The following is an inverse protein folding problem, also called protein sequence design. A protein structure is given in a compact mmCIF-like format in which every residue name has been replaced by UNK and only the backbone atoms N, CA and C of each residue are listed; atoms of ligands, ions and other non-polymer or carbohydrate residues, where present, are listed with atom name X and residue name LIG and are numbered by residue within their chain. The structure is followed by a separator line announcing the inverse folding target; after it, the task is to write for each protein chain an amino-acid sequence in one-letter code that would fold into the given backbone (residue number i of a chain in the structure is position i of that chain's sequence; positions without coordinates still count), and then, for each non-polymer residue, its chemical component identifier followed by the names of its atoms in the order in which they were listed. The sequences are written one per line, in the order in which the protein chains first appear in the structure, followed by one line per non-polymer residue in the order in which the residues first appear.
data_IF_495526524261
#
_entry.id   IF_495526524261
#
_cell.length_a   1.000
_cell.length_b   1.000
_cell.length_c   1.000
_cell.angle_alpha   90.00
_cell.angle_beta   90.00
_cell.angle_gamma   90.00
#
_symmetry.space_group_name_H-M   'P 1'
#
loop_
_entity.id
_entity.type
_entity.pdbx_description
1 polymer ?
#
# COMPACT_ATOMS: atom_id res chain seq x y z
N UNK A 1 -37.80 30.08 6.54
CA UNK A 1 -37.06 29.45 6.53
C UNK A 1 -35.52 28.87 6.95
N UNK A 2 -34.62 29.20 7.83
CA UNK A 2 -33.54 29.21 7.86
C UNK A 2 -32.54 27.69 7.52
N UNK A 3 -31.77 27.87 6.32
CA UNK A 3 -31.78 26.64 5.60
C UNK A 3 -30.64 26.43 6.57
N UNK A 4 -31.14 24.76 6.54
CA UNK A 4 -30.58 23.79 7.36
C UNK A 4 -28.52 23.87 6.83
N UNK A 5 -27.83 24.17 8.17
CA UNK A 5 -26.25 23.63 7.64
C UNK A 5 -25.96 22.77 8.51
N UNK A 6 -24.70 22.30 7.60
CA UNK A 6 -23.91 20.81 8.08
C UNK A 6 -22.99 21.57 8.95
N UNK A 7 -22.29 21.42 9.65
CA UNK A 7 -21.08 22.12 10.21
C UNK A 7 -19.79 20.19 10.44
N UNK A 8 -18.87 20.45 9.91
CA UNK A 8 -17.87 19.14 9.50
C UNK A 8 -16.90 19.83 9.90
N UNK A 9 -16.62 19.03 11.46
CA UNK A 9 -15.18 18.70 12.02
C UNK A 9 -14.12 18.15 11.71
N UNK A 10 -13.22 18.10 11.32
CA UNK A 10 -11.92 17.69 10.34
C UNK A 10 -10.73 17.06 11.85
N UNK A 11 -10.65 18.32 12.85
CA UNK A 11 -9.83 18.33 13.76
C UNK A 11 -10.60 18.52 14.89
N UNK A 12 -10.92 17.77 16.10
CA UNK A 12 -11.40 18.39 17.30
C UNK A 12 -11.62 17.19 18.22
N UNK A 13 -12.14 17.36 19.35
CA UNK A 13 -12.69 16.16 20.10
C UNK A 13 -13.15 14.67 19.33
N UNK A 14 -13.89 15.23 18.90
CA UNK A 14 -14.42 13.78 18.01
C UNK A 14 -14.85 14.49 16.70
N UNK A 15 -14.07 13.97 15.22
CA UNK A 15 -14.27 14.45 14.51
C UNK A 15 -15.78 13.26 13.71
N UNK A 16 -16.60 14.70 12.63
CA UNK A 16 -17.53 14.33 12.61
C UNK A 16 -18.28 15.96 11.62
N UNK A 17 -19.40 15.03 11.56
CA UNK A 17 -20.31 16.09 10.66
C UNK A 17 -22.03 16.43 11.30
N UNK A 18 -21.86 17.49 12.11
CA UNK A 18 -22.89 17.69 12.96
C UNK A 18 -24.09 18.78 12.23
N UNK A 19 -25.36 18.52 12.47
CA UNK A 19 -26.54 19.53 11.68
C UNK A 19 -27.02 20.37 12.84
N UNK A 20 -26.43 20.53 13.90
CA UNK A 20 -26.48 22.06 14.77
C UNK A 20 -24.68 22.68 15.23
N UNK A 21 -24.59 23.90 15.46
CA UNK A 21 -23.83 24.32 15.84
C UNK A 21 -23.43 24.14 17.27
N UNK A 22 -24.39 23.76 18.27
CA UNK A 22 -24.01 23.48 19.28
C UNK A 22 -23.24 22.07 20.11
N UNK A 23 -23.73 21.07 18.56
CA UNK A 23 -22.81 19.98 18.96
C UNK A 23 -21.63 20.55 18.15
N UNK A 24 -21.78 21.10 17.23
CA UNK A 24 -20.36 21.26 16.54
C UNK A 24 -19.25 21.94 18.00
N UNK A 25 -19.65 23.00 18.28
CA UNK A 25 -19.39 23.66 19.33
C UNK A 25 -18.24 22.97 20.22
N UNK A 26 -19.07 21.61 20.95
CA UNK A 26 -19.13 20.93 22.16
C UNK A 26 -17.55 20.22 21.37
N UNK A 27 -17.21 19.99 19.87
CA UNK A 27 -16.19 19.33 19.75
C UNK A 27 -14.83 19.94 19.60
N UNK A 28 -15.30 21.49 19.07
CA UNK A 28 -13.71 22.46 19.06
C UNK A 28 -13.07 23.26 19.76
N UNK A 29 -14.50 23.45 20.65
CA UNK A 29 -14.17 23.95 21.40
C UNK A 29 -13.43 23.88 22.97
N UNK A 30 -12.09 24.73 23.07
CA UNK A 30 -10.89 24.54 23.99
C UNK A 30 -10.15 23.26 23.37
N UNK A 31 -10.45 22.58 21.80
CA UNK A 31 -9.29 21.86 21.12
C UNK A 31 -8.71 22.93 20.45
N UNK A 32 -7.11 22.85 20.60
CA UNK A 32 -5.64 23.41 20.12
C UNK A 32 -5.65 22.97 18.56
N UNK A 33 -5.92 24.21 18.09
CA UNK A 33 -5.94 24.07 16.46
C UNK A 33 -7.11 23.22 15.60
N UNK A 34 -8.31 23.00 16.43
CA UNK A 34 -9.27 22.25 15.33
C UNK A 34 -9.48 22.90 14.50
N UNK A 35 -10.32 22.20 13.72
CA UNK A 35 -10.28 22.62 12.38
C UNK A 35 -11.72 22.21 11.59
N UNK A 36 -12.40 22.87 11.09
CA UNK A 36 -13.89 22.72 11.30
C UNK A 36 -14.26 23.83 9.98
N UNK A 37 -15.89 23.55 9.56
CA UNK A 37 -16.24 24.01 8.76
C UNK A 37 -17.95 24.08 7.97
N UNK A 38 -18.27 25.20 7.77
CA UNK A 38 -19.84 24.87 7.84
C UNK A 38 -20.43 25.12 6.43
N UNK A 39 -21.05 23.91 6.01
CA UNK A 39 -21.92 23.73 5.07
C UNK A 39 -23.01 24.28 4.21
N UNK A 40 -23.73 23.90 3.45
CA UNK A 40 -25.06 23.46 2.77
C UNK A 40 -25.57 22.32 2.58
N UNK A 41 -24.83 21.73 2.34
CA UNK A 41 -25.39 20.45 1.70
C UNK A 41 -24.43 19.40 2.67
N UNK A 42 -25.02 18.14 2.91
CA UNK A 42 -24.66 16.89 3.76
C UNK A 42 -23.01 16.56 2.99
N UNK A 43 -23.25 16.35 1.18
CA UNK A 43 -22.25 15.88 1.04
C UNK A 43 -20.73 16.99 0.43
N UNK A 44 -21.18 18.31 0.55
CA UNK A 44 -20.15 19.19 0.48
C UNK A 44 -19.55 19.10 2.28
N UNK A 45 -19.98 19.11 3.27
CA UNK A 45 -19.82 18.48 4.44
C UNK A 45 -18.91 17.07 4.70
N UNK A 46 -19.50 15.86 4.11
CA UNK A 46 -18.51 14.75 3.47
C UNK A 46 -17.36 15.26 3.20
N UNK A 47 -17.77 16.10 2.11
CA UNK A 47 -16.49 15.97 1.18
C UNK A 47 -15.22 16.73 2.21
N UNK A 48 -15.89 17.53 2.94
CA UNK A 48 -14.20 18.44 3.72
C UNK A 48 -13.92 17.82 4.85
N UNK A 49 -14.64 16.56 5.48
CA UNK A 49 -14.02 15.66 6.34
C UNK A 49 -12.99 14.27 5.48
N UNK A 50 -13.83 13.99 4.61
CA UNK A 50 -12.83 13.39 3.57
C UNK A 50 -11.75 13.57 2.81
N UNK A 51 -10.93 15.02 2.71
CA UNK A 51 -9.73 15.58 2.56
C UNK A 51 -9.03 15.19 3.54
N UNK A 52 -8.95 13.90 4.19
CA UNK A 52 -7.88 13.57 4.88
C UNK A 52 -8.04 11.97 4.97
N UNK A 53 -9.24 11.63 4.66
CA UNK A 53 -9.38 10.18 4.39
C UNK A 53 -9.14 9.86 2.90
N UNK A 54 -7.70 9.39 2.11
CA UNK A 54 -7.67 8.77 1.08
C UNK A 54 -8.79 8.33 0.82
N UNK A 55 -9.30 8.97 -0.36
CA UNK A 55 -10.28 8.39 -0.90
C UNK A 55 -9.36 7.25 -2.17
N UNK A 56 -9.52 6.12 -1.39
CA UNK A 56 -9.71 4.33 -1.83
C UNK A 56 -10.68 4.33 -1.46
N UNK A 57 -11.56 3.64 -1.67
CA UNK A 57 -12.99 2.69 -1.56
C UNK A 57 -14.42 3.89 -1.44
N UNK A 58 -14.30 3.46 -2.83
CA UNK A 58 -15.46 3.91 -3.57
C UNK A 58 -15.10 3.65 -4.98
N UNK A 59 -14.71 2.48 -6.02
CA UNK A 59 -15.78 1.53 -5.94
C UNK A 59 -15.00 0.04 -6.35
N UNK A 60 -13.93 -0.25 -6.17
CA UNK A 60 -13.03 -1.69 -6.64
C UNK A 60 -12.46 -2.01 -5.59
N UNK A 61 -12.65 -3.69 -5.66
CA UNK A 61 -11.82 -4.43 -4.37
C UNK A 61 -10.29 -3.81 -4.35
N UNK A 62 -10.54 -3.75 -3.16
CA UNK A 62 -8.68 -3.53 -2.36
C UNK A 62 -7.94 -4.40 -2.46
N UNK A 63 -6.77 -4.88 -2.81
CA UNK A 63 -6.18 -5.86 -2.03
C UNK A 63 -4.83 -5.30 -1.39
N UNK A 64 -4.30 -5.97 -0.50
CA UNK A 64 -3.12 -5.54 0.51
C UNK A 64 -1.85 -6.76 0.13
N UNK A 65 -0.91 -6.32 -0.28
CA UNK A 65 0.52 -7.55 -0.03
C UNK A 65 1.43 -7.15 0.54
N UNK A 66 1.92 -8.04 0.91
CA UNK A 66 2.86 -7.84 2.25
C UNK A 66 4.11 -8.71 0.99
N UNK A 67 5.32 -8.49 0.95
CA UNK A 67 6.78 -8.62 -0.02
C UNK A 67 7.69 -8.75 0.73
N UNK A 68 8.41 -9.52 0.62
CA UNK A 68 9.98 -10.14 1.08
C UNK A 68 10.65 -10.81 0.03
N UNK A 69 12.05 -10.80 0.26
CA UNK A 69 13.48 -11.00 -0.83
C UNK A 69 14.40 -12.06 0.27
N UNK A 70 14.71 -13.07 0.15
CA UNK A 70 16.14 -13.70 0.75
C UNK A 70 16.86 -14.42 -0.21
N UNK A 71 18.06 -14.38 -0.02
CA UNK A 71 18.99 -14.59 -0.79
C UNK A 71 19.52 -15.95 -0.38
N UNK A 72 20.72 -16.80 -0.73
CA UNK A 72 21.57 -17.34 -0.21
C UNK A 72 22.33 -17.71 -1.05
N UNK A 73 23.38 -17.63 -1.13
CA UNK A 73 24.94 -17.30 -1.79
C UNK A 73 25.70 -18.78 -2.26
N UNK A 74 25.74 -19.94 -1.39
CA UNK A 74 25.47 -21.05 -1.26
C UNK A 74 25.19 -21.69 -2.60
N UNK A 75 24.00 -21.05 -2.64
CA UNK A 75 23.28 -22.14 -3.89
C UNK A 75 23.15 -21.06 -5.33
N UNK A 76 23.13 -19.64 -4.82
CA UNK A 76 23.22 -18.86 -5.88
C UNK A 76 21.72 -18.31 -5.99
N UNK A 77 20.62 -18.42 -5.44
CA UNK A 77 19.30 -18.34 -5.76
C UNK A 77 18.66 -17.40 -4.58
N UNK A 78 17.82 -16.28 -4.82
CA UNK A 78 16.76 -15.58 -4.46
C UNK A 78 15.41 -16.47 -3.99
N UNK A 79 14.94 -16.18 -2.57
CA UNK A 79 13.65 -16.39 -2.59
C UNK A 79 12.81 -15.41 -2.84
N UNK A 80 11.13 -15.57 -3.18
CA UNK A 80 10.70 -14.05 -3.11
C UNK A 80 9.50 -14.84 -2.32
N UNK A 81 8.94 -13.67 -1.19
CA UNK A 81 7.63 -14.09 -0.14
C UNK A 81 6.76 -13.28 -0.61
N UNK A 82 5.47 -13.46 -0.69
CA UNK A 82 4.09 -12.87 -1.18
C UNK A 82 3.25 -13.50 -0.16
N UNK A 83 2.80 -12.74 0.75
CA UNK A 83 0.89 -12.69 1.31
C UNK A 83 0.35 -11.82 0.70
N UNK A 84 -0.55 -11.85 0.23
CA UNK A 84 -1.84 -11.48 -0.27
C UNK A 84 -3.00 -11.39 0.35
N UNK A 85 -3.81 -10.32 0.94
CA UNK A 85 -5.11 -10.02 2.18
C UNK A 85 -5.94 -9.26 1.26
N UNK A 86 -6.98 -10.21 1.51
CA UNK A 86 -8.39 -9.27 1.31
C UNK A 86 -9.30 -9.12 2.53
N UNK A 87 -9.58 -7.45 2.78
CA UNK A 87 -10.42 -7.36 4.03
C UNK A 87 -9.26 -7.82 5.71
N UNK A 88 -8.28 -7.61 5.45
CA UNK A 88 -7.44 -8.31 6.26
C UNK A 88 -7.18 -10.01 6.50
N UNK A 89 -7.65 -10.50 5.81
CA UNK A 89 -7.60 -12.08 5.79
C UNK A 89 -6.73 -12.55 5.36
N UNK A 90 -5.68 -13.39 5.22
CA UNK A 90 -4.72 -13.79 4.04
C UNK A 90 -5.81 -14.99 3.15
N UNK A 91 -5.50 -14.22 1.91
CA UNK A 91 -6.42 -15.42 0.85
C UNK A 91 -5.14 -16.05 -0.18
N UNK A 92 -4.00 -15.36 -0.35
CA UNK A 92 -3.26 -16.15 -1.24
C UNK A 92 -1.53 -16.14 -0.45
N UNK A 93 -0.65 -16.80 -0.48
CA UNK A 93 0.63 -16.96 -0.49
C UNK A 93 1.15 -17.59 -1.23
N UNK A 94 2.74 -16.88 -1.94
CA UNK A 94 3.49 -17.55 -2.80
C UNK A 94 5.10 -17.44 -1.89
N UNK A 95 5.82 -18.86 -2.14
CA UNK A 95 7.14 -19.12 -2.23
C UNK A 95 7.58 -19.25 -3.13
N UNK A 96 8.19 -18.65 -3.78
CA UNK A 96 9.09 -18.72 -5.14
C UNK A 96 10.21 -18.72 -5.23
N UNK A 97 11.01 -19.44 -5.47
CA UNK A 97 12.46 -19.31 -6.00
C UNK A 97 12.96 -18.61 -7.30
N UNK A 98 14.34 -18.17 -7.42
CA UNK A 98 14.46 -17.89 -8.83
C UNK A 98 16.18 -17.69 -8.55
N UNK A 99 17.00 -17.82 -10.03
CA UNK A 99 18.08 -17.61 -10.15
C UNK A 99 18.35 -17.07 -11.73
N UNK A 100 17.49 -16.34 -11.86
CA UNK A 100 17.42 -15.24 -13.06
C UNK A 100 19.08 -14.56 -12.75
N UNK A 101 19.89 -15.03 -13.88
CA UNK A 101 20.78 -14.35 -14.10
C UNK A 101 21.33 -12.71 -14.26
N UNK A 102 20.00 -12.24 -14.68
CA UNK A 102 20.28 -10.68 -14.54
C UNK A 102 19.96 -10.22 -12.99
N UNK A 103 19.09 -11.03 -12.52
CA UNK A 103 18.02 -10.72 -11.00
C UNK A 103 19.11 -10.84 -10.47
N UNK A 104 19.61 -12.21 -10.14
CA UNK A 104 20.81 -12.64 -8.76
C UNK A 104 21.48 -11.88 -8.42
N UNK A 105 22.07 -11.33 -9.21
CA UNK A 105 23.07 -10.25 -8.70
C UNK A 105 22.18 -8.46 -7.52
N UNK A 106 20.94 -8.72 -7.24
CA UNK A 106 20.62 -7.90 -6.98
C UNK A 106 20.45 -8.94 -5.55
N UNK A 107 20.87 -10.12 -5.16
CA UNK A 107 20.69 -11.16 -4.27
C UNK A 107 18.80 -10.84 -3.41
N UNK A 108 18.71 -10.40 -2.50
CA UNK A 108 17.21 -10.29 -1.67
C UNK A 108 16.78 -9.31 -2.33
N UNK A 109 16.89 -8.18 -3.63
CA UNK A 109 16.09 -7.28 -3.67
C UNK A 109 15.72 -8.17 -4.58
N UNK A 110 16.50 -8.95 -5.88
CA UNK A 110 15.51 -9.99 -6.37
C UNK A 110 14.42 -10.33 -6.30
N UNK A 111 14.64 -11.18 -4.92
CA UNK A 111 13.20 -11.63 -4.54
C UNK A 111 12.34 -10.58 -4.51
N UNK A 112 12.17 -9.32 -3.79
CA UNK A 112 11.37 -8.52 -3.26
C UNK A 112 11.06 -7.47 -4.70
N UNK A 113 11.73 -7.68 -5.68
CA UNK A 113 11.04 -7.36 -7.01
C UNK A 113 10.16 -8.05 -7.60
N UNK A 114 10.66 -9.54 -7.30
CA UNK A 114 9.93 -10.88 -7.92
C UNK A 114 8.19 -10.99 -7.14
N UNK A 115 8.57 -10.96 -5.79
CA UNK A 115 7.50 -10.76 -4.93
C UNK A 115 6.54 -9.77 -5.43
N UNK A 116 6.83 -8.31 -6.08
CA UNK A 116 6.20 -6.94 -5.83
C UNK A 116 5.70 -7.60 -7.43
N UNK A 117 5.95 -8.02 -8.17
CA UNK A 117 5.60 -8.52 -10.09
C UNK A 117 4.61 -9.85 -9.84
N UNK A 118 4.68 -10.68 -8.73
CA UNK A 118 3.70 -11.55 -8.71
C UNK A 118 2.38 -11.38 -7.93
N UNK A 119 2.81 -9.99 -6.62
CA UNK A 119 1.40 -9.18 -6.07
C UNK A 119 1.02 -8.83 -7.41
N UNK A 120 1.31 -7.78 -8.30
CA UNK A 120 0.93 -7.43 -9.25
C UNK A 120 0.20 -7.76 -10.49
N UNK A 121 0.68 -9.30 -10.68
CA UNK A 121 0.52 -10.32 -11.37
C UNK A 121 -1.09 -10.52 -10.96
N UNK A 122 -1.34 -11.12 -9.65
CA UNK A 122 -2.39 -11.77 -9.02
C UNK A 122 -3.52 -10.42 -9.26
N UNK A 123 -3.54 -9.37 -8.80
CA UNK A 123 -4.31 -8.34 -9.14
C UNK A 123 -4.86 -8.39 -10.50
N UNK A 124 -3.94 -8.27 -11.59
CA UNK A 124 -4.60 -7.83 -12.95
C UNK A 124 -5.29 -9.51 -13.20
N UNK A 125 -4.48 -10.41 -13.13
CA UNK A 125 -5.58 -11.85 -13.32
C UNK A 125 -6.81 -11.92 -12.34
N UNK A 126 -6.55 -11.19 -11.53
CA UNK A 126 -8.30 -11.00 -10.90
C UNK A 126 -9.32 -9.65 -10.90
N UNK A 127 -8.88 -9.36 -12.37
CA UNK A 127 -9.42 -7.61 -12.46
C UNK A 127 -9.37 -6.89 -11.36
N UNK A 128 -8.35 -7.12 -10.39
CA UNK A 128 -8.41 -6.17 -9.23
C UNK A 128 -7.58 -4.80 -9.43
N UNK A 129 -8.32 -3.68 -9.51
CA UNK A 129 -7.81 -2.59 -9.81
C UNK A 129 -6.86 -1.58 -8.73
N UNK A 130 -7.02 -2.12 -7.50
CA UNK A 130 -6.36 -1.31 -6.53
C UNK A 130 -5.19 -2.21 -5.82
N UNK A 131 -4.09 -1.93 -5.59
CA UNK A 131 -3.29 -2.95 -4.91
C UNK A 131 -2.40 -2.18 -3.93
N UNK A 132 -2.61 -2.14 -2.47
CA UNK A 132 -1.61 -1.40 -1.25
C UNK A 132 -0.19 -2.29 -1.11
N UNK A 133 0.84 -2.31 -1.65
CA UNK A 133 1.74 -3.39 -1.81
C UNK A 133 3.25 -2.69 -0.20
N UNK A 134 3.27 -3.41 0.29
CA UNK A 134 3.86 -3.22 1.55
C UNK A 134 5.47 -3.92 1.36
N UNK A 135 6.69 -3.19 1.75
CA UNK A 135 7.91 -3.62 1.12
C UNK A 135 8.80 -2.85 2.63
N UNK A 136 10.23 -3.70 2.31
CA UNK A 136 10.94 -3.40 3.56
C UNK A 136 12.17 -2.37 2.43
N UNK A 137 12.56 -2.25 1.24
CA UNK A 137 13.41 -1.80 0.52
C UNK A 137 12.82 -0.30 -0.48
N UNK A 138 13.18 0.49 0.51
CA UNK A 138 12.32 2.00 -0.45
C UNK A 138 12.65 1.77 -2.49
N UNK A 139 13.75 0.99 -2.86
CA UNK A 139 14.16 0.91 -4.51
C UNK A 139 12.64 0.53 -5.08
N UNK A 140 12.21 -0.53 -4.58
CA UNK A 140 10.71 -1.10 -5.04
C UNK A 140 9.41 0.28 -5.44
N UNK A 141 9.52 1.02 -4.53
CA UNK A 141 9.15 1.85 -4.54
C UNK A 141 9.51 3.18 -5.87
N UNK A 142 11.27 3.28 -5.30
CA UNK A 142 11.60 4.38 -5.98
C UNK A 142 11.85 4.23 -7.56
N UNK A 143 12.15 3.26 -8.09
CA UNK A 143 12.49 2.97 -9.60
C UNK A 143 10.77 2.90 -9.86
N UNK A 144 9.74 2.51 -9.53
CA UNK A 144 8.59 2.49 -10.28
C UNK A 144 7.99 4.26 -10.47
N UNK A 145 8.23 4.79 -9.30
CA UNK A 145 7.97 5.82 -9.25
C UNK A 145 8.84 7.10 -10.25
N UNK A 146 10.15 6.20 -10.03
CA UNK A 146 11.11 7.27 -11.11
C UNK A 146 12.31 8.03 -10.74
N UNK A 147 11.81 7.82 -9.03
CA UNK A 147 12.56 8.86 -8.02
C UNK A 147 14.10 8.56 -8.31
N UNK A 148 14.73 7.16 -8.22
CA UNK A 148 15.80 6.60 -8.78
C UNK A 148 15.73 6.50 -10.22
N UNK A 149 17.45 6.43 -10.67
CA UNK A 149 17.66 5.73 -11.69
C UNK A 149 18.04 4.07 -11.92
N UNK A 150 17.05 3.44 -12.92
CA UNK A 150 17.47 2.29 -13.35
C UNK A 150 18.53 2.08 -13.88
N UNK A 151 19.78 1.20 -13.56
CA UNK A 151 20.86 1.14 -14.02
C UNK A 151 21.48 -0.27 -14.01
N UNK A 152 20.45 -0.93 -13.52
CA UNK A 152 20.49 -2.56 -13.68
C UNK A 152 19.85 -3.28 -14.81
N UNK A 153 20.32 -4.33 -15.42
CA UNK A 153 18.66 -4.83 -16.29
C UNK A 153 17.49 -5.28 -15.84
N UNK A 154 17.65 -5.64 -14.38
CA UNK A 154 16.48 -5.96 -13.41
C UNK A 154 15.40 -4.98 -12.80
N UNK A 155 16.09 -4.00 -12.97
CA UNK A 155 15.73 -2.48 -12.60
C UNK A 155 14.94 -1.95 -13.12
N UNK A 156 15.53 -2.24 -14.69
CA UNK A 156 15.39 -1.32 -15.82
C UNK A 156 14.28 -2.26 -16.21
N UNK A 157 14.07 -3.67 -16.39
CA UNK A 157 12.93 -4.86 -16.90
C UNK A 157 12.00 -4.26 -15.89
N UNK A 158 11.76 -3.87 -14.26
CA UNK A 158 10.98 -3.64 -13.19
C UNK A 158 10.34 -2.57 -13.58
N UNK A 159 10.97 -1.40 -13.68
CA UNK A 159 10.02 -0.43 -14.14
C UNK A 159 9.78 -0.23 -15.31
N UNK A 160 10.06 -1.01 -16.09
CA UNK A 160 9.54 -1.29 -17.80
C UNK A 160 7.92 -2.01 -17.41
N UNK A 161 7.91 -3.22 -16.67
CA UNK A 161 6.81 -3.95 -16.25
C UNK A 161 5.65 -2.69 -15.39
N UNK A 162 6.19 -1.98 -14.55
CA UNK A 162 5.22 -1.41 -14.09
C UNK A 162 4.51 -0.48 -15.05
N UNK A 163 5.78 0.33 -15.58
CA UNK A 163 5.07 1.32 -16.50
C UNK A 163 4.12 1.27 -17.53
N UNK A 164 4.10 -0.56 -17.71
CA UNK A 164 2.92 -1.12 -18.79
C UNK A 164 1.83 -1.42 -18.06
N UNK A 165 1.66 -1.53 -16.53
CA UNK A 165 0.50 -2.07 -15.99
C UNK A 165 -0.35 -0.52 -15.16
N UNK A 166 0.46 -0.13 -15.12
CA UNK A 166 0.47 1.42 -14.19
C UNK A 166 -1.14 1.99 -14.05
N UNK A 167 -2.10 1.97 -15.77
CA UNK A 167 -2.98 2.68 -16.33
C UNK A 167 -4.07 1.51 -15.56
N UNK A 168 -3.85 0.45 -15.44
CA UNK A 168 -4.61 -0.74 -15.29
C UNK A 168 -4.97 -1.08 -13.64
N UNK A 169 -3.75 -0.86 -12.88
CA UNK A 169 -3.75 -1.28 -11.63
C UNK A 169 -2.93 0.05 -10.44
N UNK A 170 -3.82 0.76 -10.28
CA UNK A 170 -3.20 1.49 -8.90
C UNK A 170 -2.64 0.88 -7.46
N UNK A 171 -0.98 1.10 -7.96
CA UNK A 171 -0.32 0.36 -6.95
C UNK A 171 0.19 1.90 -6.11
N UNK A 172 -0.48 1.73 -4.56
CA UNK A 172 -0.12 2.19 -3.70
C UNK A 172 1.25 1.71 -2.66
N UNK A 173 2.65 2.29 -2.65
CA UNK A 173 3.99 1.76 -2.10
C UNK A 173 3.52 2.20 -0.71
N UNK A 174 3.61 1.30 0.17
CA UNK A 174 3.75 1.63 1.64
C UNK A 174 5.16 0.72 2.22
N UNK A 175 6.09 1.48 2.49
CA UNK A 175 7.15 0.76 3.46
C UNK A 175 7.29 0.81 5.04
N UNK A 176 7.30 -0.75 5.02
CA UNK A 176 7.32 -0.93 6.19
C UNK A 176 8.84 -1.02 6.68
N UNK A 177 9.16 -1.25 7.99
CA UNK A 177 10.16 -1.53 9.24
C UNK A 177 10.83 -2.73 8.99
N UNK A 178 11.31 -3.41 8.87
CA UNK A 178 11.89 -4.86 8.88
C UNK A 178 11.98 -5.42 10.07
N UNK A 179 11.37 -6.13 10.49
CA UNK A 179 11.36 -6.28 12.41
C UNK A 179 10.61 -5.86 12.92
N UNK A 180 9.46 -5.09 12.61
CA UNK A 180 8.41 -4.22 13.25
C UNK A 180 7.17 -4.66 14.38
N UNK A 181 7.12 -6.51 14.14
CA UNK A 181 6.59 -6.73 14.69
C UNK A 181 5.00 -6.92 14.04
N UNK A 182 5.04 -6.88 12.39
CA UNK A 182 4.27 -6.96 11.61
C UNK A 182 3.85 -8.28 11.48
N UNK A 183 3.09 -9.04 11.67
CA UNK A 183 2.68 -10.61 11.58
C UNK A 183 2.33 -11.01 10.41
N UNK A 184 2.32 -10.17 8.98
CA UNK A 184 2.56 -10.52 8.03
C UNK A 184 3.70 -10.22 6.96
N UNK A 185 4.53 -8.96 7.74
CA UNK A 185 6.08 -8.91 6.81
C UNK A 185 6.39 -9.74 7.47
N UNK A 186 7.08 -10.73 8.51
CA UNK A 186 7.44 -11.60 8.94
C UNK A 186 7.21 -12.86 8.49
N UNK A 187 6.04 -12.99 8.09
CA UNK A 187 5.40 -14.40 7.23
C UNK A 187 5.64 -13.89 5.84
N UNK A 188 5.81 -12.74 4.94
CA UNK A 188 6.37 -13.20 3.67
C UNK A 188 8.03 -13.35 4.11
N UNK A 189 9.26 -12.39 4.82
CA UNK A 189 10.22 -12.87 4.70
C UNK A 189 10.63 -14.32 5.08
N UNK A 190 9.63 -15.25 5.96
CA UNK A 190 9.59 -16.84 6.24
C UNK A 190 9.54 -17.27 4.84
N UNK A 191 8.69 -16.83 3.77
CA UNK A 191 7.47 -17.25 2.77
C UNK A 191 9.02 -17.30 1.69
N UNK A 192 10.07 -16.31 1.74
CA UNK A 192 11.10 -15.77 1.04
C UNK A 192 12.21 -17.12 1.05
N UNK A 193 12.95 -17.16 2.78
CA UNK A 193 13.36 -17.84 3.05
C UNK A 193 13.18 -19.63 2.89
N UNK A 194 12.04 -20.06 3.20
CA UNK A 194 11.64 -21.30 2.62
C UNK A 194 11.76 -21.68 1.37
N UNK A 195 11.38 -20.55 0.17
CA UNK A 195 11.75 -20.51 -1.21
C UNK A 195 13.17 -21.16 -1.78
N UNK A 196 13.83 -21.16 -0.83
CA UNK A 196 15.52 -21.24 -0.82
C UNK A 196 15.75 -22.09 0.17
N UNK A 197 14.75 -22.87 1.20
CA UNK A 197 15.73 -23.92 1.94
C UNK A 197 16.42 -23.40 3.57
N UNK A 198 15.80 -22.02 3.54
CA UNK A 198 16.31 -21.40 4.85
C UNK A 198 15.04 -21.37 5.96
#
# INVERSE_FOLDING_TARGET
MSKKKFYAVRKGLKPGIYTTWDECKKQVNGFSGAEYKSFQTEDEAKNYISKNKTHIIDSGELLEAYVDGSYDNSIKKYGSGVVILKNKEVVETYSVAGNDKELVEMRNVAGEIEASKIAMEYCLKNKIENLVLYFDYEGIEKWCKGDWKTNKPGTIAYKKYYDSIKENLNVKFVKVKAHSGDNYNDKADKLAKQAIGL
#
